data_IF_182047010076
#
_entry.id   IF_182047010076
#
_cell.length_a   1.000
_cell.length_b   1.000
_cell.length_c   1.000
_cell.angle_alpha   90.00
_cell.angle_beta   90.00
_cell.angle_gamma   90.00
#
_symmetry.space_group_name_H-M   'P 1'
#
loop_
_entity.id
_entity.type
_entity.pdbx_description
1 polymer ?
#
# COMPACT_ATOMS: atom_id res chain seq x y z
N UNK A 1 -3.48 2.30 1.16
CA UNK A 1 -4.42 2.74 0.82
C UNK A 1 -4.40 3.99 -0.69
N UNK A 2 -5.04 4.23 -1.27
CA UNK A 2 -5.11 4.74 -2.26
C UNK A 2 -6.42 6.11 -2.19
N UNK A 3 -6.02 7.33 -2.44
CA UNK A 3 -6.63 8.42 -2.48
C UNK A 3 -7.70 8.60 -3.70
N UNK A 4 -8.60 9.03 -4.00
CA UNK A 4 -9.11 8.88 -4.84
C UNK A 4 -9.37 10.89 -5.68
N UNK A 5 -8.61 10.86 -6.37
CA UNK A 5 -8.57 12.92 -7.12
C UNK A 5 -9.61 13.39 -8.07
N UNK A 6 -9.87 14.13 -7.08
CA UNK A 6 -11.21 14.97 -8.19
C UNK A 6 -10.34 15.10 -9.80
N UNK A 7 -11.12 14.69 -10.61
CA UNK A 7 -10.04 14.72 -12.01
C UNK A 7 -10.35 16.65 -12.24
N UNK A 8 -10.88 17.59 -12.10
CA UNK A 8 -11.14 19.06 -12.67
C UNK A 8 -9.97 19.82 -11.63
N UNK A 9 -10.14 19.33 -10.29
CA UNK A 9 -9.41 19.96 -9.53
C UNK A 9 -8.29 19.80 -8.33
N UNK A 10 -8.00 18.28 -8.86
CA UNK A 10 -6.88 17.61 -8.19
C UNK A 10 -6.79 17.52 -7.28
N UNK A 11 -8.02 17.67 -6.72
CA UNK A 11 -8.59 17.46 -4.64
C UNK A 11 -8.27 16.27 -4.38
N UNK A 12 -7.99 15.73 -2.85
CA UNK A 12 -8.43 14.66 -2.42
C UNK A 12 -10.00 14.40 -2.63
N UNK A 13 -10.66 13.34 -2.62
CA UNK A 13 -12.41 13.81 -2.47
C UNK A 13 -12.38 13.20 -1.24
N UNK A 14 -12.20 12.46 -0.44
CA UNK A 14 -11.67 11.97 1.09
C UNK A 14 -12.46 10.95 1.07
N UNK A 15 -12.75 10.23 0.00
CA UNK A 15 -12.60 8.81 -0.03
C UNK A 15 -11.18 7.76 -0.31
N UNK A 16 -11.22 6.89 0.74
CA UNK A 16 -10.16 6.34 0.82
C UNK A 16 -10.48 4.49 0.25
N UNK A 17 -9.46 3.68 -0.26
CA UNK A 17 -9.82 2.61 -1.22
C UNK A 17 -8.55 1.92 -0.37
N UNK A 18 -8.87 0.76 0.53
CA UNK A 18 -7.90 -0.49 0.42
C UNK A 18 -7.00 -0.54 -0.94
N UNK A 19 -5.85 -0.50 -0.47
CA UNK A 19 -4.82 -1.13 -1.89
C UNK A 19 -3.79 -2.66 -1.22
N UNK A 20 -3.43 -2.95 -0.02
CA UNK A 20 -2.98 -3.99 0.54
C UNK A 20 -3.51 -3.99 1.56
N UNK A 21 -3.96 -5.17 1.85
CA UNK A 21 -4.78 -5.41 3.71
C UNK A 21 -3.91 -6.79 4.03
N UNK A 22 -4.76 -7.47 5.08
CA UNK A 22 -4.09 -8.92 5.57
C UNK A 22 -3.17 -8.80 6.67
N UNK A 23 -2.32 -7.96 6.74
CA UNK A 23 -1.42 -7.43 7.64
C UNK A 23 -1.58 -7.62 9.45
N UNK A 24 -3.07 -7.80 9.73
CA UNK A 24 -3.90 -7.52 10.49
C UNK A 24 -5.05 -8.80 10.94
N UNK A 25 -4.41 -9.61 11.71
CA UNK A 25 -5.59 -10.53 12.02
C UNK A 25 -6.90 -10.32 12.37
N UNK A 26 -8.57 -10.95 12.24
CA UNK A 26 -9.47 -10.41 13.20
C UNK A 26 -9.29 -10.41 14.36
N UNK A 27 -8.56 -10.93 15.13
CA UNK A 27 -7.97 -10.87 16.47
C UNK A 27 -6.89 -9.72 16.76
N UNK A 28 -6.74 -9.05 15.65
CA UNK A 28 -5.56 -8.09 15.94
C UNK A 28 -4.07 -7.84 16.07
N UNK A 29 -4.15 -9.60 15.90
CA UNK A 29 -2.45 -9.82 15.78
C UNK A 29 -2.04 -9.33 14.46
N UNK A 30 -0.52 -8.21 14.72
CA UNK A 30 0.12 -7.95 14.02
C UNK A 30 1.26 -8.78 13.09
N UNK A 31 1.25 -9.21 11.80
CA UNK A 31 2.73 -10.18 11.53
C UNK A 31 3.13 -9.50 10.59
N UNK A 32 3.15 -7.69 10.39
CA UNK A 32 4.42 -6.79 9.59
C UNK A 32 3.50 -5.79 9.78
N UNK A 33 3.96 -4.38 9.75
CA UNK A 33 3.08 -3.24 9.36
C UNK A 33 4.25 -2.43 8.23
N UNK A 34 3.64 -2.31 7.35
CA UNK A 34 4.72 -1.25 5.96
C UNK A 34 5.41 -0.17 6.78
N UNK A 35 6.23 -0.05 6.19
CA UNK A 35 6.83 1.32 6.97
C UNK A 35 7.56 1.81 5.88
N UNK A 36 8.49 1.41 5.13
CA UNK A 36 9.16 2.31 4.04
C UNK A 36 8.40 2.10 2.59
N UNK A 37 8.80 3.02 1.58
CA UNK A 37 7.85 3.09 0.09
C UNK A 37 8.44 3.55 -0.38
N UNK A 38 8.99 3.04 -1.93
CA UNK A 38 9.31 3.82 -2.95
C UNK A 38 8.48 3.07 -4.48
N UNK A 39 8.52 3.52 -5.35
CA UNK A 39 8.49 3.33 -6.84
C UNK A 39 9.54 2.78 -7.82
N UNK A 40 9.66 1.79 -8.03
CA UNK A 40 10.50 0.60 -8.85
C UNK A 40 10.38 1.01 -10.20
N UNK A 41 11.77 0.72 -10.95
CA UNK A 41 11.60 1.64 -12.17
C UNK A 41 10.41 1.75 -13.51
N UNK A 42 10.17 0.19 -12.83
CA UNK A 42 9.09 -0.30 -13.77
C UNK A 42 7.34 0.19 -13.90
N UNK A 43 7.56 1.06 -12.57
CA UNK A 43 6.49 1.17 -12.10
C UNK A 43 5.87 0.68 -10.83
N UNK A 44 6.46 -0.67 -10.00
CA UNK A 44 5.65 -1.65 -8.87
C UNK A 44 5.90 -0.77 -8.03
N UNK A 45 4.95 -0.68 -7.03
CA UNK A 45 5.57 -0.38 -5.81
C UNK A 45 6.25 -1.18 -4.97
N UNK A 46 7.31 -0.72 -4.13
CA UNK A 46 8.10 -1.67 -3.42
C UNK A 46 7.68 -1.14 -2.07
N UNK A 47 7.06 -2.00 -0.79
CA UNK A 47 7.59 -1.74 0.87
C UNK A 47 8.07 -2.80 1.45
N UNK A 48 8.81 -2.27 2.89
CA UNK A 48 9.07 -2.75 3.35
C UNK A 48 8.24 -2.87 4.93
N UNK A 49 8.43 -3.97 5.75
CA UNK A 49 7.88 -4.27 6.46
C UNK A 49 8.80 -4.42 8.03
N UNK A 50 7.81 -4.16 9.33
CA UNK A 50 8.81 -4.17 10.72
C UNK A 50 9.30 -5.64 11.11
N UNK A 51 8.24 -6.62 10.85
CA UNK A 51 8.44 -7.60 11.37
C UNK A 51 9.16 -8.68 10.91
N UNK A 52 9.36 -9.29 9.80
CA UNK A 52 9.96 -10.31 8.73
C UNK A 52 11.11 -10.27 7.91
N UNK A 53 11.30 -8.95 7.68
CA UNK A 53 12.41 -8.27 6.79
C UNK A 53 12.61 -8.39 5.50
N UNK A 54 11.39 -8.50 4.79
CA UNK A 54 10.41 -8.57 3.60
C UNK A 54 10.60 -7.33 2.95
N UNK A 55 10.60 -7.25 1.75
CA UNK A 55 10.30 -6.37 1.01
C UNK A 55 9.15 -7.24 0.02
N UNK A 56 8.46 -6.51 -0.25
CA UNK A 56 7.30 -6.72 -0.75
C UNK A 56 7.08 -6.10 -2.49
N UNK A 57 6.80 -6.42 -3.51
CA UNK A 57 6.68 -5.71 -4.56
C UNK A 57 5.29 -5.94 -4.86
N UNK A 58 4.38 -4.75 -5.39
CA UNK A 58 3.11 -5.37 -6.16
C UNK A 58 2.96 -4.51 -7.74
N UNK A 59 3.05 -5.17 -8.29
CA UNK A 59 3.11 -4.96 -9.84
C UNK A 59 1.63 -5.41 -10.84
N UNK A 60 1.10 -4.78 -11.13
CA UNK A 60 -0.05 -4.87 -12.39
C UNK A 60 0.40 -6.22 -12.90
N UNK A 61 -0.29 -7.37 -12.89
CA UNK A 61 -0.59 -8.90 -13.69
C UNK A 61 -0.43 -8.22 -15.34
N UNK A 62 -0.43 -9.23 -15.90
CA UNK A 62 -0.64 -9.05 -17.43
C UNK A 62 -1.97 -9.81 -17.32
#
# INVERSE_FOLDING_TARGET
MRVSLDKSSGKARGDYEDFVTGFVTPEGNVWGRPVGLTIAKDGSLLFSEDGNKTIWRVSYGK
#
